data_IF_012403657770
#
_entry.id   IF_012403657770
#
_cell.length_a   1.000
_cell.length_b   1.000
_cell.length_c   1.000
_cell.angle_alpha   90.00
_cell.angle_beta   90.00
_cell.angle_gamma   90.00
#
_symmetry.space_group_name_H-M   'P 1'
#
loop_
_entity.id
_entity.type
_entity.pdbx_description
1 polymer ?
#
# COMPACT_ATOMS: atom_id res chain seq x y z
N UNK A 1 -14.63 10.23 6.44
CA UNK A 1 -13.09 10.17 6.48
C UNK A 1 -12.31 9.80 5.23
N UNK A 2 -11.84 10.11 4.25
CA UNK A 2 -11.66 10.38 2.75
C UNK A 2 -11.07 8.91 2.78
N UNK A 3 -11.46 7.78 2.20
CA UNK A 3 -11.11 6.16 1.74
C UNK A 3 -10.00 6.83 1.12
N UNK A 4 -8.87 5.97 1.29
CA UNK A 4 -7.70 6.06 0.51
C UNK A 4 -8.54 5.84 -1.09
N UNK A 5 -8.11 6.82 -1.95
CA UNK A 5 -8.43 6.95 -3.05
C UNK A 5 -7.37 5.94 -4.12
N UNK A 6 -6.74 5.68 -3.63
CA UNK A 6 -5.66 4.53 -3.96
C UNK A 6 -5.88 3.21 -3.48
N UNK A 7 -6.11 2.32 -4.56
CA UNK A 7 -5.83 1.28 -4.44
C UNK A 7 -5.19 0.44 -5.14
N UNK A 8 -5.04 -0.88 -4.56
CA UNK A 8 -3.99 -1.51 -5.08
C UNK A 8 -4.82 -3.17 -5.47
N UNK A 9 -5.30 -3.15 -6.97
CA UNK A 9 -6.29 -4.03 -7.33
C UNK A 9 -5.53 -5.37 -7.61
N UNK A 10 -4.46 -5.35 -8.24
CA UNK A 10 -3.65 -6.72 -8.32
C UNK A 10 -2.63 -6.57 -7.93
N UNK A 11 -1.59 -8.36 -8.30
CA UNK A 11 -0.66 -8.02 -8.22
C UNK A 11 0.48 -9.27 -8.71
N UNK A 12 1.10 -9.05 -9.34
CA UNK A 12 1.93 -10.27 -10.36
C UNK A 12 2.30 -11.33 -9.14
N UNK A 13 1.85 -13.04 -9.64
CA UNK A 13 2.41 -14.12 -9.09
C UNK A 13 3.68 -13.89 -8.11
N UNK A 14 4.62 -13.35 -8.79
CA UNK A 14 6.02 -13.18 -8.33
C UNK A 14 6.17 -11.53 -7.67
N UNK A 15 5.45 -11.12 -6.99
CA UNK A 15 5.04 -9.97 -6.45
C UNK A 15 6.03 -8.63 -6.96
N UNK A 16 6.44 -8.59 -8.32
CA UNK A 16 7.44 -7.39 -8.59
C UNK A 16 6.36 -6.43 -9.43
N UNK A 17 5.65 -6.49 -9.71
CA UNK A 17 4.85 -5.67 -10.09
C UNK A 17 3.25 -5.61 -9.66
N UNK A 18 2.64 -4.21 -9.33
CA UNK A 18 1.28 -4.18 -8.37
C UNK A 18 0.17 -3.32 -9.29
N UNK A 19 -0.81 -4.17 -10.09
CA UNK A 19 -1.63 -2.88 -10.67
C UNK A 19 -1.83 -2.15 -9.56
N UNK A 20 -2.31 -0.66 -10.00
CA UNK A 20 -2.61 0.29 -8.82
C UNK A 20 -3.53 1.33 -9.53
N UNK A 21 -4.82 1.76 -8.88
CA UNK A 21 -5.28 2.55 -9.02
C UNK A 21 -5.04 4.13 -8.29
N UNK A 22 -4.96 4.89 -9.04
CA UNK A 22 -4.39 6.02 -8.51
C UNK A 22 -5.41 7.57 -8.55
N UNK A 23 -5.34 8.33 -7.67
CA UNK A 23 -5.95 9.42 -8.15
C UNK A 23 -5.05 10.86 -7.88
N UNK A 24 -5.07 11.53 -9.17
CA UNK A 24 -3.73 12.33 -8.92
C UNK A 24 -4.09 13.54 -8.23
N UNK A 25 -3.74 14.14 -8.26
CA UNK A 25 -3.90 15.67 -7.17
C UNK A 25 -5.14 16.76 -8.29
N UNK A 26 -4.98 16.89 -9.98
CA UNK A 26 -6.13 17.23 -10.56
C UNK A 26 -7.06 16.60 -10.74
N UNK A 27 -7.10 15.16 -9.95
CA UNK A 27 -8.58 14.59 -9.93
C UNK A 27 -8.91 13.80 -10.92
N UNK A 28 -7.92 13.42 -12.10
CA UNK A 28 -7.65 12.38 -12.66
C UNK A 28 -7.18 11.07 -12.17
N UNK A 29 -8.53 9.89 -12.54
CA UNK A 29 -7.94 8.32 -11.79
C UNK A 29 -7.29 7.22 -12.82
N UNK A 30 -5.88 7.33 -12.58
CA UNK A 30 -4.71 6.36 -13.55
C UNK A 30 -5.14 5.17 -13.27
N UNK A 31 -4.84 4.36 -14.10
CA UNK A 31 -4.25 2.43 -13.52
C UNK A 31 -3.34 2.22 -14.48
N UNK A 32 -2.13 1.87 -13.44
CA UNK A 32 -1.13 1.56 -13.76
C UNK A 32 -0.34 0.59 -13.16
N UNK A 33 0.99 -0.16 -13.79
CA UNK A 33 1.47 -0.76 -13.41
C UNK A 33 2.64 -0.64 -12.82
N UNK A 34 3.30 -0.59 -11.88
CA UNK A 34 4.14 -0.23 -10.87
C UNK A 34 5.15 -1.25 -10.14
N UNK A 35 6.11 -1.13 -10.68
CA UNK A 35 7.02 -2.00 -9.68
C UNK A 35 7.13 -1.91 -8.28
N UNK A 36 6.98 -3.00 -7.58
CA UNK A 36 6.70 -2.86 -5.84
C UNK A 36 7.88 -3.00 -5.53
N UNK A 37 8.61 -2.25 -4.69
CA UNK A 37 9.59 -2.05 -3.78
C UNK A 37 9.63 -2.31 -2.77
N UNK A 38 10.40 -3.47 -2.17
CA UNK A 38 10.11 -3.74 -0.54
C UNK A 38 11.49 -3.14 0.17
N UNK A 39 11.10 -2.35 1.23
CA UNK A 39 12.70 -1.81 2.25
C UNK A 39 12.45 -2.81 3.07
N UNK A 40 14.06 -3.63 3.02
CA UNK A 40 14.47 -3.70 4.53
C UNK A 40 14.61 -2.39 5.71
N UNK A 41 15.46 -1.60 5.50
CA UNK A 41 15.13 -0.55 5.87
C UNK A 41 14.78 0.29 5.44
N UNK A 42 13.89 1.49 5.54
CA UNK A 42 13.34 2.25 4.39
C UNK A 42 14.47 3.59 4.89
N UNK A 43 14.52 4.76 3.93
CA UNK A 43 15.35 5.68 4.60
C UNK A 43 14.88 6.84 5.47
N UNK A 44 15.30 7.85 6.19
CA UNK A 44 14.91 8.00 7.57
C UNK A 44 13.14 8.86 6.91
N UNK A 45 13.18 9.77 6.00
CA UNK A 45 12.28 10.22 6.00
C UNK A 45 10.66 9.17 5.65
N UNK A 46 11.00 8.36 4.77
CA UNK A 46 10.25 7.28 4.91
C UNK A 46 9.53 6.81 5.85
N UNK A 47 10.88 6.33 6.44
CA UNK A 47 10.75 5.60 8.45
C UNK A 47 9.56 6.30 8.86
N UNK A 48 9.69 7.85 8.95
CA UNK A 48 8.99 8.68 10.09
C UNK A 48 7.69 8.73 9.25
N UNK A 49 7.18 8.87 8.12
CA UNK A 49 5.76 9.23 7.52
C UNK A 49 5.48 7.55 8.17
N UNK A 50 6.07 6.27 7.83
CA UNK A 50 5.41 5.05 7.83
C UNK A 50 5.34 4.90 9.73
N UNK A 51 6.03 5.39 10.07
CA UNK A 51 5.84 4.98 11.78
C UNK A 51 4.27 5.82 12.26
N UNK A 52 4.37 7.43 11.42
CA UNK A 52 3.67 8.05 12.03
C UNK A 52 1.91 7.35 11.60
N UNK A 53 1.96 7.26 10.37
CA UNK A 53 1.18 6.41 9.75
C UNK A 53 0.03 5.30 10.41
N UNK A 54 1.65 4.30 11.04
CA UNK A 54 1.41 3.32 12.37
C UNK A 54 0.86 3.37 13.34
N UNK A 55 1.15 4.47 13.53
CA UNK A 55 0.33 5.06 15.22
C UNK A 55 -0.77 5.67 15.24
N UNK A 56 -1.19 5.70 13.97
CA UNK A 56 -2.82 5.81 13.70
C UNK A 56 -3.84 4.34 14.11
N UNK A 57 -4.59 4.35 14.71
CA UNK A 57 -5.61 2.56 14.66
C UNK A 57 -5.89 2.18 12.90
N UNK A 58 -5.34 1.21 13.11
CA UNK A 58 -5.20 0.07 11.72
C UNK A 58 -6.88 1.09 11.13
N UNK A 59 -6.81 1.18 9.85
CA UNK A 59 -7.67 1.49 9.14
C UNK A 59 -8.04 0.40 8.60
N UNK A 60 -7.14 -1.11 8.40
CA UNK A 60 -7.81 -2.28 7.72
C UNK A 60 -6.56 -3.33 8.58
N UNK A 61 -6.69 -4.42 8.85
CA UNK A 61 -5.77 -5.67 9.71
C UNK A 61 -5.73 -6.45 8.48
N UNK A 62 -4.60 -7.07 7.67
CA UNK A 62 -4.53 -7.80 6.38
C UNK A 62 -3.29 -9.02 7.27
N UNK A 63 -4.04 -10.20 6.81
CA UNK A 63 -3.53 -11.51 6.99
C UNK A 63 -4.28 -12.68 7.41
N UNK A 64 -3.84 -13.65 6.52
CA UNK A 64 -4.61 -15.20 6.39
C UNK A 64 -4.40 -15.57 8.03
N UNK A 65 -5.41 -15.56 8.66
CA UNK A 65 -5.30 -15.74 10.02
C UNK A 65 -5.33 -17.47 9.72
N UNK A 66 -3.58 -17.95 10.63
CA UNK A 66 -3.36 -19.41 10.40
C UNK A 66 -4.60 -19.62 11.43
N UNK A 67 -5.52 -20.22 11.14
CA UNK A 67 -6.36 -21.33 11.86
C UNK A 67 -5.36 -22.35 12.48
N UNK A 68 -4.61 -22.15 13.27
CA UNK A 68 -4.08 -23.17 14.38
C UNK A 68 -5.27 -24.36 14.72
N UNK A 69 -5.49 -25.36 13.92
CA UNK A 69 -6.48 -26.69 14.58
C UNK A 69 -5.18 -27.50 15.52
#
# INVERSE_FOLDING_TARGET
MARSKNKVIDADPDGRLITVQVELENGEVVIGNYAAYCWLQPPADYLAEARQAMSQPPVATYGMGRSSK
#
